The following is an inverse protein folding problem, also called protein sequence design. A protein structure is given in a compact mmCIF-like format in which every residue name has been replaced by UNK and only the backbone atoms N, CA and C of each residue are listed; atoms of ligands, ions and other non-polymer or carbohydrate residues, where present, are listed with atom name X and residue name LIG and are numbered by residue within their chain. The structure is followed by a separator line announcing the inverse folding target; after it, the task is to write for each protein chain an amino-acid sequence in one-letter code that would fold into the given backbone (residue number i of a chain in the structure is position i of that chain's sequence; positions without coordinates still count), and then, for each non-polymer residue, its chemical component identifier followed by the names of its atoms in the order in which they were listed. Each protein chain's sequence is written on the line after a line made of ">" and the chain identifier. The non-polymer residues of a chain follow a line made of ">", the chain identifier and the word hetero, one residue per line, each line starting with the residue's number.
data_IF_392711557668
#
_entry.id   IF_392711557668
#
_cell.length_a   1.000
_cell.length_b   1.000
_cell.length_c   1.000
_cell.angle_alpha   90.00
_cell.angle_beta   90.00
_cell.angle_gamma   90.00
#
_symmetry.space_group_name_H-M   'P 1'
#
loop_
_entity.id
_entity.type
_entity.pdbx_description
1 polymer ?
#
# COMPACT_ATOMS: atom_id res chain seq x y z
N UNK A 1 -21.73 21.39 -2.95
CA UNK A 1 -21.61 19.96 -3.06
C UNK A 1 -20.65 19.59 -2.04
N UNK A 2 -21.63 18.66 -1.49
CA UNK A 2 -21.20 18.29 -0.07
C UNK A 2 -19.84 17.22 -0.03
N UNK A 3 -18.86 17.75 0.74
CA UNK A 3 -17.68 16.87 0.58
C UNK A 3 -17.66 15.41 0.97
N UNK A 4 -17.61 13.93 0.41
CA UNK A 4 -17.95 13.17 0.35
C UNK A 4 -16.80 12.26 1.30
N UNK A 5 -17.17 11.81 2.46
CA UNK A 5 -15.94 11.43 3.06
C UNK A 5 -15.01 10.03 2.84
N UNK A 6 -14.96 9.80 1.25
CA UNK A 6 -14.42 8.79 0.65
C UNK A 6 -13.49 9.44 0.12
N UNK A 7 -13.55 10.78 -0.23
CA UNK A 7 -12.32 11.44 -0.96
C UNK A 7 -11.54 12.47 -0.02
N UNK A 8 -11.96 12.51 1.27
CA UNK A 8 -11.27 13.42 2.13
C UNK A 8 -10.07 12.74 2.68
N UNK A 9 -9.47 13.36 3.07
CA UNK A 9 -7.83 13.10 3.80
C UNK A 9 -7.59 11.89 4.78
N UNK A 10 -6.84 10.95 5.15
CA UNK A 10 -6.96 10.54 6.47
C UNK A 10 -7.61 11.37 7.67
N UNK A 11 -6.72 12.38 8.24
CA UNK A 11 -6.89 13.16 9.33
C UNK A 11 -8.43 13.66 9.24
N UNK A 12 -9.17 14.18 8.00
CA UNK A 12 -10.60 14.80 8.13
C UNK A 12 -11.31 13.84 7.63
N UNK A 13 -11.34 13.09 7.57
CA UNK A 13 -12.22 11.87 7.97
C UNK A 13 -12.23 11.62 9.54
N UNK A 14 -11.09 11.45 10.11
CA UNK A 14 -10.92 10.93 11.65
C UNK A 14 -11.74 11.87 11.95
N UNK A 15 -11.82 13.31 11.98
CA UNK A 15 -11.72 14.29 12.52
C UNK A 15 -13.63 14.36 12.35
N UNK A 16 -14.45 13.81 11.63
CA UNK A 16 -15.73 13.99 10.70
C UNK A 16 -16.40 12.61 11.16
N UNK A 17 -15.71 11.58 11.52
CA UNK A 17 -16.26 10.61 11.94
C UNK A 17 -16.85 9.76 13.61
N UNK A 18 -15.47 10.63 14.48
CA UNK A 18 -15.59 10.27 15.56
C UNK A 18 -15.13 9.09 15.96
N UNK A 19 -15.09 8.36 17.20
CA UNK A 19 -14.40 6.91 17.57
C UNK A 19 -15.27 6.07 16.28
N UNK A 20 -14.57 5.21 16.04
CA UNK A 20 -14.19 4.60 14.68
C UNK A 20 -13.96 3.57 14.44
N UNK A 21 -13.43 1.99 13.78
CA UNK A 21 -12.93 1.29 13.58
C UNK A 21 -12.75 1.11 11.68
N UNK A 22 -11.60 1.17 11.50
CA UNK A 22 -11.25 1.05 9.79
C UNK A 22 -10.78 -0.34 9.98
N UNK A 23 -11.08 -1.50 8.86
CA UNK A 23 -10.73 -2.20 8.56
C UNK A 23 -10.01 -2.46 7.12
N UNK A 24 -8.86 -2.61 6.82
CA UNK A 24 -7.64 -2.74 5.65
C UNK A 24 -7.31 -4.17 5.35
N UNK A 25 -7.71 -4.43 4.30
CA UNK A 25 -7.07 -6.25 3.80
C UNK A 25 -5.19 -5.33 3.94
N UNK A 26 -4.92 -7.07 5.02
CA UNK A 26 -3.23 -6.82 5.22
C UNK A 26 -2.62 -7.36 3.72
N UNK A 27 -1.64 -6.69 3.51
CA UNK A 27 -0.91 -7.16 2.33
C UNK A 27 -1.90 -6.96 0.99
N UNK A 28 -2.86 -6.34 1.01
CA UNK A 28 -3.49 -6.99 -0.15
C UNK A 28 -3.09 -7.01 -1.43
N UNK A 29 -2.43 -6.59 -2.07
CA UNK A 29 -1.80 -7.25 -3.64
C UNK A 29 -1.24 -8.47 -3.19
N UNK A 30 -0.15 -8.15 -2.33
CA UNK A 30 0.75 -9.64 -2.66
C UNK A 30 -0.10 -10.78 -1.96
N UNK A 31 -0.73 -10.66 -0.89
CA UNK A 31 -2.44 -11.83 -0.56
C UNK A 31 -3.14 -12.30 -1.82
N UNK A 32 -3.64 -11.38 -3.18
CA UNK A 32 -3.85 -11.22 -4.03
C UNK A 32 -2.80 -12.33 -5.06
N UNK A 33 -1.74 -11.73 -5.43
CA UNK A 33 -0.98 -12.71 -5.98
C UNK A 33 -1.01 -13.87 -5.45
N UNK A 34 -0.42 -14.42 -4.46
CA UNK A 34 -0.46 -15.28 -3.48
C UNK A 34 -1.47 -16.15 -4.00
N UNK A 35 -2.67 -15.98 -4.29
CA UNK A 35 -3.76 -17.11 -4.54
C UNK A 35 -3.64 -18.04 -5.91
N UNK A 36 -2.69 -17.50 -6.69
CA UNK A 36 -2.10 -18.05 -7.97
C UNK A 36 -1.16 -18.88 -7.63
N UNK A 37 -0.48 -18.72 -6.46
CA UNK A 37 0.47 -19.67 -5.98
C UNK A 37 0.39 -21.20 -6.59
N UNK A 38 -0.12 -21.30 -6.29
CA UNK A 38 -1.34 -22.99 -6.25
C UNK A 38 -1.58 -23.51 -8.10
N UNK A 39 -1.81 -23.07 -8.56
CA UNK A 39 -1.97 -22.98 -9.95
C UNK A 39 -1.09 -22.79 -11.06
N UNK A 40 0.35 -21.75 -10.22
CA UNK A 40 1.45 -21.71 -11.44
C UNK A 40 2.50 -22.64 -10.83
N UNK A 41 2.78 -23.69 -10.09
CA UNK A 41 3.36 -24.88 -9.53
C UNK A 41 2.66 -26.31 -10.33
N UNK A 42 1.05 -26.19 -10.05
CA UNK A 42 0.61 -27.27 -11.20
C UNK A 42 0.99 -26.76 -12.49
N UNK A 43 0.72 -25.47 -12.94
CA UNK A 43 0.80 -25.85 -14.69
C UNK A 43 2.13 -25.84 -14.89
N UNK A 44 2.95 -25.34 -14.38
CA UNK A 44 4.87 -25.55 -14.74
C UNK A 44 5.34 -26.51 -14.38
N UNK A 45 4.06 -27.91 -13.51
CA UNK A 45 4.93 -29.58 -13.41
C UNK A 45 6.04 -29.40 -12.36
N UNK A 46 5.91 -28.48 -11.38
CA UNK A 46 6.85 -28.32 -10.07
C UNK A 46 5.97 -28.77 -9.26
N UNK A 47 6.65 -29.76 -8.56
CA UNK A 47 5.96 -31.33 -8.11
C UNK A 47 6.54 -30.19 -6.56
N UNK A 48 7.11 -28.96 -6.48
CA UNK A 48 7.33 -28.36 -5.06
C UNK A 48 5.54 -27.84 -4.39
N UNK A 49 6.00 -28.10 -2.88
CA UNK A 49 4.61 -27.14 -2.04
C UNK A 49 5.06 -26.11 -2.07
N UNK A 50 3.65 -25.34 -1.90
CA UNK A 50 3.99 -23.54 -1.94
C UNK A 50 4.29 -23.25 -1.24
N UNK A 51 4.73 -23.67 0.42
CA UNK A 51 5.59 -22.78 1.74
C UNK A 51 6.89 -23.12 1.02
N UNK A 52 7.91 -24.23 0.12
CA UNK A 52 8.72 -23.79 -0.34
C UNK A 52 9.30 -22.94 -1.07
N UNK A 53 8.40 -23.45 -2.49
CA UNK A 53 8.68 -22.48 -3.73
C UNK A 53 8.26 -20.61 -3.47
N UNK A 54 7.61 -20.15 -2.08
CA UNK A 54 7.16 -18.97 -2.44
C UNK A 54 7.05 -19.07 -0.66
N UNK A 55 8.48 -19.32 0.05
CA UNK A 55 8.41 -19.20 1.31
C UNK A 55 8.92 -17.80 1.98
N UNK A 56 9.29 -16.39 1.45
CA UNK A 56 9.78 -15.51 2.21
C UNK A 56 8.46 -14.94 2.05
N UNK A 57 7.44 -14.68 1.10
CA UNK A 57 6.29 -13.95 0.32
C UNK A 57 5.33 -14.47 1.87
N UNK A 58 5.16 -15.97 1.99
CA UNK A 58 4.34 -16.48 2.84
C UNK A 58 5.11 -16.35 4.69
N UNK A 59 6.39 -15.95 4.20
CA UNK A 59 6.67 -15.09 5.95
C UNK A 59 6.25 -13.61 6.11
N UNK A 60 6.31 -12.71 4.65
CA UNK A 60 5.62 -11.64 4.65
C UNK A 60 4.83 -11.66 4.84
N UNK A 61 3.07 -12.30 5.14
CA UNK A 61 2.20 -12.64 4.69
C UNK A 61 1.75 -12.43 6.43
N UNK A 62 2.62 -13.67 6.81
CA UNK A 62 2.54 -14.13 8.00
C UNK A 62 2.85 -13.51 9.38
N UNK A 63 4.30 -12.96 8.97
CA UNK A 63 4.88 -12.57 10.39
C UNK A 63 5.75 -11.15 9.71
N UNK A 64 4.58 -10.21 9.50
CA UNK A 64 5.10 -8.92 8.59
C UNK A 64 5.76 -8.30 9.42
N UNK A 65 5.66 -8.35 10.92
CA UNK A 65 6.37 -7.43 11.91
C UNK A 65 7.99 -7.83 11.85
N UNK A 66 7.99 -9.27 11.61
CA UNK A 66 9.28 -9.87 12.30
C UNK A 66 10.16 -9.39 10.46
N UNK A 67 9.38 -9.86 9.51
CA UNK A 67 10.03 -9.59 8.06
C UNK A 67 10.47 -8.15 8.11
N UNK A 68 9.58 -7.04 8.18
CA UNK A 68 10.44 -5.78 8.45
C UNK A 68 10.98 -5.32 9.40
N UNK A 69 11.43 -6.19 10.70
CA UNK A 69 12.97 -5.68 11.46
C UNK A 69 13.69 -6.20 11.14
N UNK A 70 14.07 -7.69 10.26
CA UNK A 70 14.78 -8.39 9.57
C UNK A 70 15.49 -7.29 8.45
N UNK A 71 14.69 -6.79 7.25
CA UNK A 71 15.03 -6.20 6.62
C UNK A 71 16.10 -4.78 7.11
N UNK A 72 15.04 -4.63 8.50
CA UNK A 72 15.57 -3.20 8.90
C UNK A 72 16.69 -2.94 9.60
N UNK A 73 17.45 -4.35 9.96
CA UNK A 73 18.58 -4.48 10.74
C UNK A 73 19.13 -4.78 9.87
N UNK A 74 19.46 -5.18 8.57
CA UNK A 74 20.09 -5.25 7.68
C UNK A 74 20.07 -3.88 6.76
N UNK A 75 19.50 -3.08 6.56
CA UNK A 75 19.04 -2.41 5.44
C UNK A 75 20.07 -0.60 6.72
N UNK A 76 20.36 -0.94 7.60
CA UNK A 76 20.33 0.40 8.64
C UNK A 76 21.07 -0.11 9.42
N UNK A 77 22.35 0.08 9.86
CA UNK A 77 23.77 0.07 10.51
C UNK A 77 23.58 1.20 11.67
N UNK A 78 24.79 0.86 12.36
CA UNK A 78 24.94 1.52 13.84
C UNK A 78 25.04 2.99 13.33
N UNK A 79 25.74 3.08 11.94
CA UNK A 79 26.00 4.56 11.48
C UNK A 79 24.63 5.09 10.85
N UNK A 80 23.34 4.77 11.12
CA UNK A 80 22.64 5.63 10.78
C UNK A 80 22.06 7.07 11.49
N UNK A 81 21.71 7.86 10.68
CA UNK A 81 21.16 9.15 11.56
C UNK A 81 19.58 8.97 11.37
N UNK A 82 18.84 8.29 10.07
CA UNK A 82 17.61 7.72 10.03
C UNK A 82 17.04 7.11 11.41
N UNK A 83 15.81 8.05 12.02
CA UNK A 83 15.09 7.29 13.58
C UNK A 83 14.32 6.15 13.42
N UNK A 84 14.48 5.09 14.25
CA UNK A 84 14.00 4.02 14.37
C UNK A 84 12.46 4.13 13.10
N UNK A 85 11.53 4.89 13.49
CA UNK A 85 10.37 4.95 12.94
C UNK A 85 10.05 5.55 11.51
N UNK A 86 11.20 6.35 11.28
CA UNK A 86 11.27 6.76 9.61
C UNK A 86 11.74 5.02 9.09
N UNK A 87 13.03 5.01 9.28
CA UNK A 87 13.27 3.60 9.00
C UNK A 87 12.11 2.55 8.76
N UNK A 88 11.31 2.20 9.37
CA UNK A 88 10.14 1.60 9.28
C UNK A 88 9.38 1.81 8.23
N UNK A 89 9.02 3.08 7.91
CA UNK A 89 8.44 4.30 7.05
C UNK A 89 8.94 3.81 5.87
N UNK A 90 10.08 4.13 5.58
CA UNK A 90 10.76 3.79 4.39
C UNK A 90 11.31 2.67 3.62
N UNK A 91 11.10 1.35 4.63
CA UNK A 91 10.94 0.01 4.00
C UNK A 91 9.81 -0.31 3.41
N UNK A 92 8.59 0.22 4.49
CA UNK A 92 7.45 -0.08 4.14
C UNK A 92 7.20 0.79 2.49
N UNK A 93 7.63 2.10 2.22
CA UNK A 93 7.18 1.85 0.64
C UNK A 93 8.28 1.79 0.04
N UNK A 94 9.19 1.65 0.12
CA UNK A 94 10.37 0.58 -0.91
C UNK A 94 9.74 -0.79 -1.25
N UNK A 95 9.15 -1.67 -0.30
CA UNK A 95 8.58 -2.99 -0.28
C UNK A 95 7.38 -2.37 -0.97
N UNK A 96 6.88 -1.51 -0.79
CA UNK A 96 5.26 -1.08 -1.44
C UNK A 96 5.59 -0.91 -3.25
N UNK A 97 6.46 0.23 -3.21
CA UNK A 97 7.26 0.06 -4.70
C UNK A 97 7.59 -0.83 -5.42
N UNK A 98 8.09 -1.70 -4.65
CA UNK A 98 8.67 -3.30 -5.31
C UNK A 98 7.44 -3.68 -5.47
N UNK A 99 6.43 -4.01 -4.82
CA UNK A 99 5.20 -5.14 -5.42
C UNK A 99 4.70 -4.31 -6.78
N UNK A 100 4.55 -2.79 -7.27
CA UNK A 100 3.67 -2.54 -8.16
C UNK A 100 5.31 -2.74 -9.48
N UNK A 101 5.89 -2.87 -9.17
CA UNK A 101 6.59 -3.29 -10.37
C UNK A 101 8.35 -2.05 -10.04
N UNK A 102 8.35 -1.87 -9.56
CA UNK A 102 9.58 -1.09 -9.35
C UNK A 102 10.92 -2.06 -9.37
N UNK A 103 12.06 -1.55 -10.05
CA UNK A 103 13.07 -2.50 -10.04
C UNK A 103 14.19 -2.11 -9.34
N UNK A 104 14.92 -3.75 -8.69
CA UNK A 104 15.98 -3.60 -7.61
C UNK A 104 17.50 -3.03 -9.00
N UNK A 105 17.15 -1.51 -9.17
CA UNK A 105 18.15 -1.16 -10.09
C UNK A 105 19.46 -0.01 -9.47
N UNK A 106 20.28 0.24 -9.35
CA UNK A 106 21.23 0.77 -8.79
C UNK A 106 21.33 2.21 -9.36
N UNK A 107 21.40 2.11 -11.07
CA UNK A 107 21.25 2.73 -11.65
C UNK A 107 20.09 4.06 -12.08
N UNK A 108 20.32 4.90 -12.56
CA UNK A 108 18.73 5.72 -13.53
C UNK A 108 18.96 5.63 -14.93
N UNK A 109 18.10 5.90 -15.71
CA UNK A 109 17.93 5.29 -17.13
C UNK A 109 18.02 7.36 -17.45
N UNK A 110 17.62 7.19 -18.96
CA UNK A 110 17.66 8.92 -19.39
C UNK A 110 16.26 7.96 -20.68
N UNK A 111 15.40 9.08 -20.35
CA UNK A 111 14.61 9.12 -21.37
C UNK A 111 14.80 9.89 -22.42
N UNK A 112 13.91 9.63 -23.63
CA UNK A 112 14.24 10.09 -24.80
C UNK A 112 14.27 11.66 -24.49
N UNK A 113 12.55 11.97 -23.65
CA UNK A 113 12.39 13.32 -24.01
C UNK A 113 11.85 13.97 -22.20
N UNK A 114 12.49 13.37 -21.34
CA UNK A 114 12.66 14.10 -20.20
C UNK A 114 13.79 14.01 -18.99
N UNK A 115 15.09 13.52 -19.81
CA UNK A 115 16.38 13.88 -19.06
C UNK A 115 16.80 12.46 -18.11
N UNK A 116 17.12 12.54 -16.64
CA UNK A 116 17.96 12.08 -16.64
C UNK A 116 16.70 11.10 -15.25
N UNK A 117 16.37 10.00 -14.84
CA UNK A 117 15.07 9.27 -14.43
C UNK A 117 16.12 8.79 -13.32
N UNK A 118 15.69 8.83 -12.15
CA UNK A 118 15.80 7.69 -11.24
C UNK A 118 14.80 6.75 -11.01
N UNK A 119 15.69 5.32 -10.52
CA UNK A 119 15.11 5.06 -9.62
C UNK A 119 13.93 5.15 -8.47
N UNK A 120 12.75 4.49 -8.74
CA UNK A 120 11.62 5.16 -7.59
C UNK A 120 12.54 4.61 -6.13
N UNK A 121 13.43 3.44 -5.76
CA UNK A 121 14.42 3.22 -4.35
C UNK A 121 15.28 4.34 -4.22
N UNK A 122 15.83 5.01 -5.24
CA UNK A 122 16.62 6.15 -4.80
C UNK A 122 16.08 7.03 -4.50
N UNK A 123 14.81 7.75 -4.49
CA UNK A 123 13.66 8.61 -3.91
C UNK A 123 13.32 8.34 -2.33
N UNK A 124 13.11 6.65 -2.29
CA UNK A 124 12.59 6.67 -0.91
C UNK A 124 14.02 6.41 0.08
N UNK A 125 14.72 5.67 -0.51
CA UNK A 125 16.03 5.26 0.58
C UNK A 125 17.10 6.55 -0.60
N UNK A 126 17.30 7.52 0.01
CA UNK A 126 18.18 8.39 -0.60
C UNK A 126 19.68 8.05 -0.25
N UNK A 127 19.95 7.38 1.16
CA UNK A 127 21.26 7.07 1.35
C UNK A 127 22.13 5.94 0.23
N UNK A 128 23.35 6.38 -0.54
CA UNK A 128 23.40 5.38 -1.12
C UNK A 128 23.48 4.01 -0.66
N UNK A 129 24.69 4.01 0.44
CA UNK A 129 25.08 2.78 1.65
C UNK A 129 23.72 1.86 1.74
N UNK A 130 23.13 2.94 2.39
CA UNK A 130 21.43 1.73 2.92
C UNK A 130 20.83 1.50 2.50
N UNK A 131 20.75 2.06 0.60
CA UNK A 131 20.16 1.64 -0.61
C UNK A 131 20.69 0.81 -0.94
N UNK A 132 21.50 0.27 -1.36
CA UNK A 132 22.94 -0.83 -1.44
C UNK A 132 22.51 -1.56 -0.85
N UNK A 133 22.74 -1.86 0.88
CA UNK A 133 22.42 -2.95 1.92
C UNK A 133 20.84 -3.36 1.73
N UNK A 134 20.26 -2.39 1.64
CA UNK A 134 18.56 -2.51 1.13
C UNK A 134 18.52 -3.66 -0.12
N UNK A 135 19.10 -3.38 -1.22
CA UNK A 135 19.38 -3.85 -2.46
C UNK A 135 19.51 -5.48 -2.24
N UNK A 136 20.70 -5.46 -1.65
CA UNK A 136 21.57 -6.61 -0.97
C UNK A 136 21.23 -7.55 -0.47
N UNK A 137 20.05 -7.25 0.58
CA UNK A 137 19.73 -8.04 1.83
C UNK A 137 18.20 -8.70 1.29
N UNK A 138 18.82 -10.51 1.52
CA UNK A 138 18.59 -11.85 0.74
C UNK A 138 17.00 -11.68 0.60
N UNK A 139 16.17 -11.27 2.23
CA UNK A 139 15.44 -11.54 2.28
C UNK A 139 14.59 -10.52 1.13
N UNK A 140 14.42 -9.23 0.95
CA UNK A 140 14.25 -8.32 -0.30
C UNK A 140 14.11 -9.02 -1.76
N UNK A 141 15.10 -9.42 -2.13
CA UNK A 141 15.33 -10.29 -3.02
C UNK A 141 14.83 -11.54 -3.54
N UNK A 142 14.57 -12.51 -2.47
CA UNK A 142 14.15 -13.46 -2.38
C UNK A 142 12.41 -13.21 -2.77
N UNK A 143 11.87 -12.21 -1.81
CA UNK A 143 10.43 -11.67 -1.98
C UNK A 143 10.22 -11.20 -3.59
N UNK A 144 11.50 -10.33 -4.14
CA UNK A 144 10.99 -9.88 -5.27
C UNK A 144 11.19 -10.89 -6.19
N UNK A 145 11.85 -11.75 -6.08
CA UNK A 145 11.92 -13.18 -7.39
C UNK A 145 10.56 -13.76 -7.10
N UNK A 146 9.94 -13.58 -5.91
CA UNK A 146 8.85 -14.54 -5.45
C UNK A 146 7.66 -13.86 -6.19
N UNK A 147 7.44 -12.76 -6.15
CA UNK A 147 6.35 -11.72 -6.73
C UNK A 147 6.42 -11.48 -7.94
N UNK A 148 7.89 -11.39 -8.54
CA UNK A 148 8.20 -11.08 -10.22
C UNK A 148 7.96 -12.88 -10.88
N UNK A 149 7.63 -13.72 -10.35
CA UNK A 149 7.33 -15.25 -10.55
C UNK A 149 5.50 -14.95 -10.90
N UNK A 150 4.92 -14.80 -10.04
CA UNK A 150 3.53 -14.70 -9.72
C UNK A 150 2.66 -13.38 -11.10
N UNK A 151 3.50 -12.44 -10.83
CA UNK A 151 3.28 -11.76 -12.30
C UNK A 151 3.54 -11.72 -13.65
N UNK A 152 4.78 -12.53 -13.57
CA UNK A 152 4.65 -13.13 -14.62
C UNK A 152 3.71 -14.04 -15.35
N UNK A 153 3.84 -14.94 -14.19
CA UNK A 153 2.54 -16.06 -14.38
C UNK A 153 0.92 -15.81 -14.82
N UNK A 154 0.82 -14.74 -14.15
CA UNK A 154 -0.61 -13.88 -14.03
C UNK A 154 -1.00 -13.37 -15.48
N UNK A 155 -0.07 -12.66 -15.88
CA UNK A 155 0.41 -11.76 -17.34
C UNK A 155 0.24 -12.84 -18.42
N UNK A 156 1.12 -13.87 -18.13
CA UNK A 156 0.73 -15.22 -19.30
C UNK A 156 -0.02 -15.78 -18.88
N UNK A 157 -0.94 -15.86 -18.06
CA UNK A 157 -2.44 -16.17 -17.65
C UNK A 157 -3.44 -15.29 -18.91
N UNK A 158 -3.52 -14.04 -18.92
CA UNK A 158 -3.98 -12.78 -19.63
C UNK A 158 -3.73 -13.11 -21.25
N UNK A 159 -2.71 -13.12 -21.34
CA UNK A 159 -2.10 -13.42 -22.54
C UNK A 159 -2.86 -14.33 -23.45
N UNK A 160 -2.96 -15.47 -22.50
CA UNK A 160 -3.94 -17.00 -23.39
C UNK A 160 -5.46 -16.65 -23.50
N UNK A 161 -5.69 -16.31 -22.19
CA UNK A 161 -7.37 -16.54 -21.45
C UNK A 161 -8.40 -14.69 -21.95
N UNK A 162 -7.40 -14.01 -22.32
CA UNK A 162 -8.35 -12.45 -22.26
C UNK A 162 -7.24 -12.04 -23.33
N UNK A 163 -6.51 -12.25 -24.13
CA UNK A 163 -5.58 -11.38 -24.94
C UNK A 163 -6.60 -10.25 -25.54
N UNK A 164 -7.74 -10.10 -25.45
CA UNK A 164 -8.57 -8.38 -26.09
C UNK A 164 -8.27 -7.40 -24.56
N UNK A 165 -8.46 -8.00 -23.45
CA UNK A 165 -7.91 -7.31 -22.53
C UNK A 165 -6.38 -6.44 -22.51
N UNK A 166 -5.88 -6.86 -23.48
CA UNK A 166 -4.39 -6.38 -23.39
C UNK A 166 -4.51 -5.12 -24.53
N UNK A 167 -5.38 -5.20 -25.43
CA UNK A 167 -5.67 -4.00 -26.12
C UNK A 167 -5.98 -2.56 -25.47
N UNK A 168 -6.91 -2.67 -24.09
CA UNK A 168 -7.30 -1.56 -23.65
C UNK A 168 -5.58 -0.25 -23.77
N UNK A 169 -6.29 0.67 -24.40
CA UNK A 169 -5.20 1.51 -24.19
C UNK A 169 -4.33 2.09 -22.45
N UNK A 170 -5.07 1.87 -21.48
CA UNK A 170 -4.82 2.03 -20.43
C UNK A 170 -3.73 1.28 -19.92
N UNK A 171 -3.62 0.13 -20.30
CA UNK A 171 -2.55 -1.30 -20.01
C UNK A 171 -1.44 -0.70 -21.03
N UNK A 172 -0.96 -0.13 -21.29
CA UNK A 172 0.12 0.20 -22.73
C UNK A 172 0.56 1.28 -21.81
N UNK A 173 2.31 1.27 -22.45
CA UNK A 173 2.95 2.02 -21.87
C UNK A 173 4.08 2.52 -23.39
N UNK A 174 3.80 2.04 -24.46
CA UNK A 174 4.19 1.87 -25.57
C UNK A 174 3.29 1.38 -26.60
N UNK A 175 4.02 0.83 -27.70
CA UNK A 175 3.49 0.12 -28.75
C UNK A 175 2.92 -1.74 -27.86
N UNK A 176 3.37 -2.00 -26.38
CA UNK A 176 3.07 -3.16 -26.08
C UNK A 176 2.04 -2.58 -24.87
N UNK A 177 1.26 -3.58 -24.44
CA UNK A 177 0.56 -3.77 -22.94
C UNK A 177 2.02 -3.79 -22.01
N UNK A 178 2.08 -3.09 -20.72
CA UNK A 178 2.75 -2.83 -19.66
C UNK A 178 2.54 -4.10 -18.38
N UNK A 179 2.98 -5.17 -18.09
CA UNK A 179 2.86 -5.90 -17.13
C UNK A 179 2.41 -4.95 -16.00
N UNK A 180 3.43 -4.36 -15.43
CA UNK A 180 2.83 -3.37 -13.97
C UNK A 180 1.82 -3.01 -13.84
N UNK A 181 1.35 -2.16 -15.87
CA UNK A 181 -0.60 -1.52 -15.53
C UNK A 181 -1.26 -2.51 -15.59
N UNK A 182 -1.03 -4.22 -16.49
CA UNK A 182 -1.90 -5.23 -16.10
C UNK A 182 -2.14 -5.46 -14.76
N UNK A 183 -1.08 -5.95 -14.25
CA UNK A 183 -0.78 -6.79 -13.02
C UNK A 183 -1.80 -5.25 -11.68
N UNK A 184 -1.91 -3.89 -11.82
CA UNK A 184 -2.56 -3.27 -11.16
C UNK A 184 -3.82 -3.26 -11.44
N UNK A 185 -4.28 -3.14 -12.78
CA UNK A 185 -5.88 -3.21 -13.20
C UNK A 185 -6.37 -4.55 -13.01
N UNK A 186 -5.88 -5.72 -12.97
CA UNK A 186 -6.33 -6.84 -12.67
C UNK A 186 -6.45 -6.60 -11.00
N UNK A 187 -5.69 -6.67 -9.89
CA UNK A 187 -5.44 -6.15 -8.44
C UNK A 187 -6.76 -5.37 -8.39
N UNK A 188 -6.93 -3.70 -9.15
CA UNK A 188 -8.02 -3.07 -8.87
C UNK A 188 -9.97 -3.87 -8.72
N UNK A 189 -9.76 -4.38 -10.11
CA UNK A 189 -10.58 -5.61 -10.08
C UNK A 189 -11.24 -6.55 -9.14
N UNK A 190 -10.22 -7.24 -8.74
CA UNK A 190 -10.29 -8.30 -8.10
C UNK A 190 -10.34 -7.30 -6.11
N UNK A 191 -9.81 -6.27 -6.14
CA UNK A 191 -10.58 -5.67 -4.54
C UNK A 191 -11.65 -5.18 -4.87
N UNK A 192 -11.83 -4.59 -5.69
CA UNK A 192 -13.71 -4.28 -6.34
C UNK A 192 -14.58 -5.61 -5.71
N UNK A 193 -14.28 -6.54 -6.45
CA UNK A 193 -14.95 -7.90 -6.03
C UNK A 193 -14.56 -7.92 -4.40
N UNK A 194 -13.59 -7.91 -3.69
CA UNK A 194 -13.32 -9.28 -2.81
C UNK A 194 -14.47 -7.80 -1.68
N UNK A 195 -14.45 -6.53 -2.12
CA UNK A 195 -14.82 -5.11 -0.90
C UNK A 195 -16.10 -5.31 -1.28
N UNK A 196 -16.68 -5.64 -2.41
CA UNK A 196 -18.21 -5.79 -2.39
C UNK A 196 -18.97 -6.97 -1.89
N UNK A 197 -18.14 -8.60 -1.49
CA UNK A 197 -18.61 -9.08 -0.39
C UNK A 197 -18.52 -8.88 0.50
N UNK A 198 -17.45 -7.94 1.12
CA UNK A 198 -17.10 -7.99 2.26
C UNK A 198 -18.60 -6.98 3.07
N UNK A 199 -19.03 -6.01 1.28
CA UNK A 199 -20.39 -5.14 2.14
C UNK A 199 -21.30 -5.80 2.24
N UNK A 200 -21.58 -6.59 1.23
CA UNK A 200 -22.83 -7.38 1.35
C UNK A 200 -22.90 -8.47 2.59
N UNK A 201 -21.90 -9.19 3.01
CA UNK A 201 -22.06 -9.44 4.28
C UNK A 201 -22.26 -8.60 5.46
N UNK A 202 -21.03 -7.49 5.61
CA UNK A 202 -21.75 -5.97 6.61
C UNK A 202 -23.26 -6.16 6.68
N UNK A 203 -23.61 -5.82 5.46
CA UNK A 203 -24.83 -5.01 5.31
C UNK A 203 -26.44 -6.18 5.95
N UNK A 204 -25.82 -7.70 5.59
CA UNK A 204 -26.68 -8.71 6.16
C UNK A 204 -26.73 -9.04 7.95
N UNK A 205 -25.53 -8.94 8.32
CA UNK A 205 -25.28 -8.72 9.56
C UNK A 205 -25.68 -6.36 10.50
N UNK A 206 -26.69 -6.25 9.31
CA UNK A 206 -27.20 -4.86 9.58
C UNK A 206 -25.79 -3.97 10.20
N UNK A 207 -25.09 -3.99 9.50
CA UNK A 207 -23.72 -3.22 9.92
C UNK A 207 -23.64 -2.22 8.93
N UNK A 208 -23.75 -0.89 9.08
CA UNK A 208 -23.88 0.40 8.67
C UNK A 208 -22.16 0.66 8.25
N UNK A 209 -21.94 0.63 7.00
CA UNK A 209 -20.70 0.69 6.73
C UNK A 209 -20.17 2.51 6.38
N UNK A 210 -19.80 3.12 7.11
CA UNK A 210 -19.69 4.40 7.29
C UNK A 210 -18.85 5.10 6.16
N UNK A 211 -17.91 4.04 5.65
CA UNK A 211 -16.66 4.83 4.33
C UNK A 211 -16.44 3.55 3.99
N UNK A 212 -16.76 3.59 2.34
CA UNK A 212 -15.70 2.47 1.32
C UNK A 212 -14.87 2.90 0.34
N UNK A 213 -13.57 2.66 1.21
CA UNK A 213 -12.40 2.99 0.59
C UNK A 213 -11.41 1.66 0.19
N UNK A 214 -11.14 1.79 -1.48
CA UNK A 214 -10.39 0.99 -1.67
C UNK A 214 -10.48 -0.62 -1.38
N UNK A 215 -9.44 -1.08 -1.11
CA UNK A 215 -8.95 -2.18 0.41
C UNK A 215 -9.59 -1.89 1.15
N UNK A 216 -10.29 -1.02 1.48
CA UNK A 216 -10.55 -0.89 2.91
C UNK A 216 -12.24 -0.25 3.45
N UNK A 217 -12.75 -0.09 4.89
CA UNK A 217 -13.68 0.08 5.14
C UNK A 217 -13.59 0.52 6.40
N UNK A 218 -14.67 1.46 6.68
CA UNK A 218 -14.73 2.01 8.27
C UNK A 218 -16.26 1.93 8.63
N UNK A 219 -16.37 1.44 9.59
CA UNK A 219 -17.41 0.89 10.94
C UNK A 219 -17.53 1.68 11.91
N UNK A 220 -18.82 1.96 12.61
CA UNK A 220 -18.84 2.84 13.76
C UNK A 220 -18.41 2.16 15.21
N UNK A 221 -18.64 0.21 15.04
CA UNK A 221 -18.05 0.03 16.18
C UNK A 221 -17.17 -1.08 16.07
N UNK A 222 -16.82 -1.70 17.09
CA UNK A 222 -15.69 -2.57 16.14
C UNK A 222 -16.59 -4.23 15.90
N UNK A 223 -16.00 -4.70 14.82
CA UNK A 223 -16.60 -6.00 14.59
C UNK A 223 -15.90 -6.68 15.84
N UNK A 224 -16.80 -7.85 16.22
CA UNK A 224 -16.81 -9.06 17.12
C UNK A 224 -15.73 -10.09 16.33
N UNK A 225 -15.01 -10.46 17.11
CA UNK A 225 -14.05 -11.61 16.41
C UNK A 225 -14.41 -12.52 15.53
N UNK A 226 -15.29 -13.10 16.09
CA UNK A 226 -16.35 -13.60 15.05
C UNK A 226 -17.25 -13.40 14.15
N UNK A 227 -17.53 -12.07 13.99
CA UNK A 227 -18.00 -11.37 12.65
C UNK A 227 -16.62 -11.09 11.93
N UNK A 228 -15.65 -10.75 12.39
CA UNK A 228 -14.37 -10.54 11.52
C UNK A 228 -13.95 -11.51 10.84
N UNK A 229 -13.64 -13.05 11.98
CA UNK A 229 -13.59 -14.43 11.04
C UNK A 229 -14.82 -15.10 9.78
N UNK A 230 -15.89 -14.65 10.51
CA UNK A 230 -17.18 -15.39 9.57
C UNK A 230 -16.54 -14.23 7.84
N UNK A 231 -16.38 -13.08 7.97
CA UNK A 231 -16.52 -12.52 6.83
C UNK A 231 -14.68 -12.30 5.86
N UNK A 232 -13.82 -12.85 6.75
CA UNK A 232 -12.80 -13.13 6.56
C UNK A 232 -13.26 -14.62 5.65
N UNK A 233 -13.84 -15.93 6.40
CA UNK A 233 -14.00 -16.96 5.53
C UNK A 233 -14.96 -16.66 4.18
N UNK A 234 -15.87 -16.29 4.57
CA UNK A 234 -16.80 -16.08 3.22
C UNK A 234 -15.64 -15.26 2.12
N UNK A 235 -14.86 -13.82 2.39
CA UNK A 235 -14.41 -13.35 1.52
C UNK A 235 -13.36 -14.14 0.61
N UNK A 236 -12.66 -14.79 1.30
CA UNK A 236 -11.67 -15.96 0.63
C UNK A 236 -12.19 -17.59 -0.07
N UNK A 237 -13.45 -17.16 0.88
CA UNK A 237 -14.09 -18.95 -0.35
C UNK A 237 -14.95 -18.40 -1.52
N UNK A 238 -15.10 -17.08 -1.63
CA UNK A 238 -15.88 -16.53 -2.57
C UNK A 238 -14.88 -15.60 -3.79
N UNK A 239 -13.92 -15.44 -2.94
CA UNK A 239 -12.40 -14.84 -4.16
C UNK A 239 -11.47 -16.11 -4.22
N UNK A 240 -11.55 -17.06 -3.95
CA UNK A 240 -10.30 -18.06 -3.99
C UNK A 240 -8.87 -17.32 -3.46
N UNK A 241 -8.91 -17.07 -2.12
CA UNK A 241 -8.05 -16.46 -1.75
C UNK A 241 -7.79 -16.39 -0.58
N UNK A 242 -7.00 -17.56 0.11
CA UNK A 242 -6.79 -18.05 1.01
C UNK A 242 -5.77 -17.01 2.30
N UNK A 243 -5.74 -15.64 1.66
CA UNK A 243 -4.25 -15.08 2.60
C UNK A 243 -5.26 -13.82 2.33
N UNK A 244 -6.05 -14.29 2.22
CA UNK A 244 -6.79 -12.84 2.09
C UNK A 244 -7.14 -12.32 3.94
N UNK A 245 -7.04 -11.22 4.58
CA UNK A 245 -7.20 -11.03 5.87
C UNK A 245 -7.15 -9.87 6.23
N UNK A 246 -8.13 -8.82 7.49
CA UNK A 246 -8.42 -7.64 7.24
C UNK A 246 -7.15 -7.27 9.04
N UNK A 247 -6.62 -6.34 8.54
CA UNK A 247 -6.06 -5.70 9.48
C UNK A 247 -7.25 -4.95 10.20
N UNK A 248 -7.27 -4.34 11.63
CA UNK A 248 -7.79 -3.63 12.62
C UNK A 248 -7.05 -2.38 12.88
N UNK A 249 -7.85 -1.56 13.11
CA UNK A 249 -7.23 -0.14 13.40
C UNK A 249 -8.14 1.08 14.18
N UNK A 250 -8.26 0.96 15.38
CA UNK A 250 -9.27 2.32 15.92
C UNK A 250 -8.41 3.35 15.36
N UNK A 251 -9.94 4.03 14.83
CA UNK A 251 -9.79 5.80 14.80
C UNK A 251 -10.32 6.45 16.00
N UNK A 252 -9.41 7.19 16.46
CA UNK A 252 -9.97 8.16 17.44
C UNK A 252 -10.33 9.27 17.17
N UNK A 253 -11.08 10.22 17.90
CA UNK A 253 -10.97 11.57 17.46
C UNK A 253 -10.02 12.62 17.84
N UNK A 254 -9.69 13.19 16.67
CA UNK A 254 -8.84 14.45 16.69
C UNK A 254 -9.32 15.54 17.83
N UNK A 255 -8.74 15.05 18.60
CA UNK A 255 -9.08 15.86 20.13
C UNK A 255 -7.96 15.31 21.35
N UNK A 256 -8.24 13.96 21.81
CA UNK A 256 -7.86 12.82 22.44
C UNK A 256 -6.38 12.37 22.41
N UNK A 257 -5.83 12.87 21.43
CA UNK A 257 -4.55 12.78 21.32
C UNK A 257 -3.28 13.59 21.18
N UNK A 258 -3.77 15.00 21.15
CA UNK A 258 -2.80 15.76 21.35
C UNK A 258 -1.85 15.83 22.79
N UNK A 259 -0.26 15.29 22.20
CA UNK A 259 0.60 15.28 22.83
C UNK A 259 1.20 17.05 23.35
N UNK A 260 1.41 17.29 24.67
CA UNK A 260 1.82 18.75 24.70
C UNK A 260 2.75 19.75 23.41
N UNK A 261 3.59 18.78 22.95
CA UNK A 261 4.47 19.52 21.89
C UNK A 261 3.36 19.62 21.02
N UNK A 262 2.69 18.58 20.33
CA UNK A 262 1.81 18.99 19.04
C UNK A 262 0.40 20.39 19.28
N UNK A 263 0.32 20.10 20.14
CA UNK A 263 -0.57 21.69 20.47
C UNK A 263 0.73 22.90 20.68
N UNK A 264 1.66 22.99 21.07
CA UNK A 264 2.60 23.87 20.96
C UNK A 264 3.54 24.38 19.59
N UNK A 265 3.31 23.35 18.39
CA UNK A 265 4.02 23.21 17.58
C UNK A 265 2.53 23.97 16.57
N UNK A 266 1.09 23.53 16.89
CA UNK A 266 -0.13 24.30 16.22
C UNK A 266 0.08 25.75 16.41
N UNK A 267 0.03 25.62 17.94
CA UNK A 267 0.13 26.95 18.26
C UNK A 267 1.18 28.09 17.46
N UNK A 268 2.40 27.76 17.29
CA UNK A 268 3.53 28.28 17.08
C UNK A 268 3.17 28.42 15.82
N UNK A 269 2.84 27.63 15.03
CA UNK A 269 1.88 27.53 13.40
C UNK A 269 1.04 28.80 13.19
N UNK A 270 0.23 28.60 14.34
CA UNK A 270 -0.92 29.69 14.01
C UNK A 270 -0.35 31.25 14.24
N UNK A 271 0.87 31.23 15.58
CA UNK A 271 1.38 33.04 15.82
C UNK A 271 2.10 33.31 14.53
N UNK A 272 2.74 32.17 13.60
CA UNK A 272 3.50 32.54 12.24
C UNK A 272 2.40 32.67 11.57
N UNK A 273 1.51 32.25 10.89
CA UNK A 273 0.65 32.73 10.21
C UNK A 273 -0.01 33.75 10.55
N UNK A 274 -0.65 34.36 12.10
CA UNK A 274 -1.26 35.40 12.13
C UNK A 274 0.19 36.30 12.25
N UNK A 275 1.45 36.42 12.65
CA UNK A 275 2.51 37.21 11.86
C UNK A 275 2.64 37.84 10.90
N UNK A 276 2.66 37.04 9.70
CA UNK A 276 2.66 36.61 8.15
C UNK A 276 1.22 37.69 7.77
N UNK A 277 0.07 37.67 8.29
CA UNK A 277 -0.79 38.38 8.16
C UNK A 277 -1.27 39.46 8.35
N UNK A 278 -0.59 39.87 9.94
CA UNK A 278 -0.18 41.05 9.86
C UNK A 278 0.45 42.08 9.27
N UNK A 279 2.07 41.52 9.25
CA UNK A 279 3.21 42.05 7.89
C UNK A 279 2.12 42.61 6.74
N UNK A 280 1.35 41.37 6.09
CA UNK A 280 1.28 41.93 4.71
C UNK A 280 0.01 42.72 5.01
N UNK A 281 -0.52 43.22 5.87
CA UNK A 281 -1.70 44.18 6.16
C UNK A 281 -1.17 45.44 6.77
N UNK A 282 0.19 45.25 7.00
CA UNK A 282 1.43 46.54 7.73
C UNK A 282 2.20 47.04 5.99
N UNK A 283 2.10 46.11 5.19
CA UNK A 283 2.42 47.29 3.37
C UNK A 283 2.14 48.25 3.50
N UNK A 284 2.29 49.37 2.85
CA UNK A 284 1.94 50.67 2.39
C UNK A 284 1.49 49.91 0.91
N UNK A 285 0.18 50.66 0.27
CA UNK A 285 -0.14 50.24 -1.01
C UNK A 285 1.35 51.12 -1.69
N UNK A 286 1.55 50.42 -2.98
CA UNK A 286 2.24 51.26 -3.79
C UNK A 286 1.37 52.34 -4.46
N UNK A 287 1.98 53.78 -4.46
CA UNK A 287 1.13 54.61 -4.99
C UNK A 287 1.47 54.11 -6.68
N UNK A 288 0.52 54.59 -7.13
CA UNK A 288 0.22 54.27 -8.77
C UNK A 288 0.62 55.79 -9.51
N UNK A 289 1.76 55.84 -10.17
CA UNK A 289 2.32 56.90 -11.21
C UNK A 289 1.41 58.47 -10.71
#
# INVERSE_FOLDING_TARGET
>A
MPLSVQNVNKDLRRAMLGDCWEYDVRSSVVAWKMSFASEYLKNTGLQQEVKKAFCTTLWYLQDKVEFMQQVQDQTFDDGTNVHIDLQRSLIKEAMTALCFGAKLTKHGWRTSDDGWQNPALADIIKNEDERTRFMACTDVRDFVREQNTLDTYINKCVEVQEPTLLKLEILRANKRHSKAKVIAYLYQNAEAQAMAKAYEFLNSKNMGVLAKIHDAFIVRKKLSQTVKHELEELVQFETHNEYWHLGEKQLTRWGDLQTQDEKQRIAQHKAFIANEVNYMRSKPKPQKQ
#
